data_IF_305651058265
#
_entry.id   IF_305651058265
#
_cell.length_a   1.000
_cell.length_b   1.000
_cell.length_c   1.000
_cell.angle_alpha   90.00
_cell.angle_beta   90.00
_cell.angle_gamma   90.00
#
_symmetry.space_group_name_H-M   'P 1'
#
loop_
_entity.id
_entity.type
_entity.pdbx_description
1 polymer ?
#
# COMPACT_ATOMS: atom_id res chain seq x y z
N UNK A 1 -10.96 -9.72 11.91
CA UNK A 1 -12.14 -9.59 10.88
C UNK A 1 -12.18 -7.79 10.80
N UNK A 2 -12.14 -7.70 11.71
CA UNK A 2 -12.35 -5.92 11.88
C UNK A 2 -11.01 -5.12 10.65
N UNK A 3 -9.90 -5.68 10.73
CA UNK A 3 -9.12 -5.15 9.48
C UNK A 3 -9.39 -5.56 8.33
N UNK A 4 -10.01 -6.75 7.79
CA UNK A 4 -10.64 -6.83 6.39
C UNK A 4 -11.64 -6.01 6.22
N UNK A 5 -12.36 -5.64 7.52
CA UNK A 5 -13.86 -4.87 6.92
C UNK A 5 -12.65 -3.46 6.46
N UNK A 6 -11.65 -2.79 7.42
CA UNK A 6 -11.43 -1.67 7.18
C UNK A 6 -10.49 -1.57 5.65
N UNK A 7 -10.07 -2.61 5.46
CA UNK A 7 -9.49 -3.22 4.23
C UNK A 7 -9.80 -3.50 2.93
N UNK A 8 -11.51 -3.82 3.10
CA UNK A 8 -12.59 -3.60 2.19
C UNK A 8 -12.55 -2.40 1.50
N UNK A 9 -13.42 -1.36 2.44
CA UNK A 9 -13.64 -0.17 2.58
C UNK A 9 -12.46 0.69 1.49
N UNK A 10 -10.92 0.47 2.67
CA UNK A 10 -10.24 1.34 1.89
C UNK A 10 -9.47 0.67 0.35
N UNK A 11 -9.87 -0.50 0.35
CA UNK A 11 -9.70 -0.75 -1.17
C UNK A 11 -10.80 0.02 -2.44
N UNK A 12 -11.84 -0.12 -2.04
CA UNK A 12 -13.24 0.48 -2.49
C UNK A 12 -12.57 1.96 -2.88
N UNK A 13 -12.28 2.92 -2.09
CA UNK A 13 -11.91 3.93 -2.40
C UNK A 13 -10.45 4.70 -2.88
N UNK A 14 -9.65 3.94 -2.58
CA UNK A 14 -8.36 3.57 -3.28
C UNK A 14 -8.89 3.88 -5.29
N UNK A 15 -9.31 2.61 -5.30
CA UNK A 15 -9.49 2.20 -6.66
C UNK A 15 -10.72 3.39 -7.27
N UNK A 16 -11.51 4.06 -6.41
CA UNK A 16 -12.21 4.81 -6.79
C UNK A 16 -11.22 6.08 -6.75
N UNK A 17 -10.21 6.31 -6.12
CA UNK A 17 -9.48 7.24 -6.54
C UNK A 17 -8.19 7.50 -7.53
N UNK A 18 -7.70 6.14 -7.92
CA UNK A 18 -6.78 5.49 -8.69
C UNK A 18 -7.91 6.12 -10.38
N UNK A 19 -9.01 5.67 -10.63
CA UNK A 19 -10.00 5.68 -11.65
C UNK A 19 -10.31 7.49 -12.06
N UNK A 20 -10.42 8.33 -10.70
CA UNK A 20 -10.57 9.69 -11.16
C UNK A 20 -8.94 10.33 -11.42
N UNK A 21 -8.06 9.72 -10.98
CA UNK A 21 -6.72 10.48 -11.08
C UNK A 21 -6.60 10.31 -12.80
N UNK A 22 -6.89 8.90 -13.12
CA UNK A 22 -6.54 8.66 -14.65
C UNK A 22 -7.96 9.54 -15.38
N UNK A 23 -8.91 9.57 -15.25
CA UNK A 23 -9.55 11.00 -15.76
C UNK A 23 -9.37 12.39 -15.56
N UNK A 24 -8.27 12.64 -14.90
CA UNK A 24 -8.01 14.18 -14.73
C UNK A 24 -9.14 14.69 -13.35
N UNK A 25 -9.65 14.06 -12.56
CA UNK A 25 -10.82 14.89 -11.56
C UNK A 25 -10.37 14.36 -10.30
N UNK A 26 -9.21 15.51 -10.17
CA UNK A 26 -8.62 15.23 -8.90
C UNK A 26 -9.46 15.66 -7.73
N UNK A 27 -10.02 16.72 -7.74
CA UNK A 27 -10.98 17.12 -6.65
C UNK A 27 -11.89 15.76 -5.96
N UNK A 28 -12.47 15.41 -6.78
CA UNK A 28 -13.18 13.94 -5.84
C UNK A 28 -11.99 12.71 -5.47
N UNK A 29 -10.94 12.58 -6.19
CA UNK A 29 -9.83 11.54 -5.64
C UNK A 29 -9.00 12.03 -4.76
N UNK A 30 -8.86 13.09 -4.46
CA UNK A 30 -8.81 13.82 -2.83
C UNK A 30 -9.40 13.53 -1.96
N UNK A 31 -10.94 14.12 -1.99
CA UNK A 31 -11.75 13.28 -1.06
C UNK A 31 -11.78 11.79 -0.57
N UNK A 32 -11.43 11.36 -1.84
CA UNK A 32 -11.12 8.88 -1.13
C UNK A 32 -9.69 9.41 -0.61
N UNK A 33 -8.73 9.79 -1.28
CA UNK A 33 -7.30 9.78 -0.69
C UNK A 33 -7.60 10.22 0.80
N UNK A 34 -8.21 11.49 1.20
CA UNK A 34 -8.36 11.46 2.53
C UNK A 34 -9.59 10.53 3.57
N UNK A 35 -10.35 9.43 2.86
CA UNK A 35 -10.51 8.67 3.61
C UNK A 35 -9.83 7.92 3.83
N UNK A 36 -9.15 7.36 2.75
CA UNK A 36 -7.89 6.10 2.57
C UNK A 36 -7.04 6.62 4.15
N UNK A 37 -6.64 8.32 4.49
CA UNK A 37 -5.73 8.13 5.16
C UNK A 37 -6.25 7.94 6.33
N UNK A 38 -8.01 8.21 6.55
CA UNK A 38 -8.80 8.16 7.85
C UNK A 38 -8.79 6.42 8.10
N UNK A 39 -9.27 5.66 7.70
CA UNK A 39 -8.83 4.03 7.33
C UNK A 39 -7.46 3.62 7.83
N UNK A 40 -6.44 4.22 7.40
CA UNK A 40 -5.55 3.85 7.55
C UNK A 40 -4.94 4.18 9.47
N UNK A 41 -5.45 5.42 9.87
CA UNK A 41 -5.63 5.66 11.27
C UNK A 41 -6.07 4.58 12.26
N UNK A 42 -7.22 4.14 11.44
CA UNK A 42 -7.83 2.86 12.44
C UNK A 42 -7.17 1.92 11.92
N UNK A 43 -6.71 1.32 11.35
CA UNK A 43 -5.29 0.34 10.86
C UNK A 43 -4.30 0.08 12.06
N UNK A 44 -3.86 1.74 12.05
CA UNK A 44 -2.82 1.63 13.10
C UNK A 44 -3.36 1.32 14.78
N UNK A 45 -4.33 2.31 14.66
CA UNK A 45 -5.13 2.14 16.04
C UNK A 45 -5.14 0.54 16.73
N UNK A 46 -5.81 -0.07 15.31
CA UNK A 46 -5.81 -1.90 16.04
C UNK A 46 -4.68 -2.34 16.17
N UNK A 47 -3.80 -1.73 16.17
CA UNK A 47 -2.15 -2.09 16.64
C UNK A 47 -2.14 -2.02 17.72
N UNK A 48 -2.65 -0.58 18.28
CA UNK A 48 -2.58 -0.39 19.93
C UNK A 48 -3.47 -1.29 20.96
N UNK A 49 -4.60 -1.49 20.70
CA UNK A 49 -5.35 -2.86 20.84
C UNK A 49 -4.63 -4.25 20.90
N UNK A 50 -4.23 -4.71 19.42
CA UNK A 50 -4.03 -5.69 19.90
C UNK A 50 -2.19 -6.03 20.38
N UNK A 51 -1.78 -4.98 20.90
CA UNK A 51 -0.08 -4.84 21.33
C UNK A 51 -0.40 -4.80 22.96
N UNK A 52 -1.55 -5.28 23.75
CA UNK A 52 -2.08 -5.18 24.77
C UNK A 52 -2.13 -6.60 25.15
N UNK A 53 -2.05 -7.55 24.36
CA UNK A 53 -2.15 -9.18 24.08
C UNK A 53 -0.47 -9.35 24.84
N UNK A 54 -0.36 -10.04 25.88
CA UNK A 54 0.72 -10.73 26.62
C UNK A 54 1.49 -12.29 25.74
N UNK A 55 2.41 -12.40 25.89
CA UNK A 55 3.04 -13.69 25.40
C UNK A 55 2.13 -14.93 25.51
N UNK A 56 2.11 -15.38 27.06
CA UNK A 56 0.91 -16.32 27.53
C UNK A 56 -0.44 -16.44 27.34
N UNK A 57 -1.04 -15.17 26.77
CA UNK A 57 -2.77 -15.20 26.63
C UNK A 57 -2.26 -15.56 24.68
N UNK A 58 -1.30 -14.88 24.44
CA UNK A 58 -1.24 -15.64 22.57
C UNK A 58 -0.87 -17.01 22.65
N UNK A 59 0.17 -17.07 23.48
CA UNK A 59 0.40 -18.99 23.33
C UNK A 59 -0.85 -19.95 23.82
N UNK A 60 -1.59 -19.83 24.44
CA UNK A 60 -2.79 -20.07 24.57
C UNK A 60 -3.77 -19.68 23.84
N UNK A 61 -4.07 -19.45 22.76
CA UNK A 61 -4.91 -18.61 21.85
C UNK A 61 -3.88 -19.43 20.09
N UNK A 62 -2.91 -19.58 20.11
CA UNK A 62 -2.22 -20.12 19.36
C UNK A 62 -2.91 -21.48 18.44
N UNK A 63 -3.08 -22.32 19.16
CA UNK A 63 -3.31 -23.75 18.64
C UNK A 63 -4.72 -23.85 17.88
N UNK A 64 -5.50 -22.75 18.63
CA UNK A 64 -7.02 -22.20 18.28
C UNK A 64 -6.84 -21.53 16.28
N UNK A 65 -5.64 -20.55 16.37
CA UNK A 65 -5.54 -20.04 15.15
C UNK A 65 -4.71 -20.98 14.01
N UNK A 66 -4.39 -22.31 14.19
CA UNK A 66 -4.30 -23.16 12.90
C UNK A 66 -2.92 -22.39 11.94
N UNK A 67 -3.55 -22.68 10.65
CA UNK A 67 -2.64 -21.63 9.70
C UNK A 67 -2.90 -20.19 9.24
N UNK A 68 -4.00 -19.92 9.90
CA UNK A 68 -4.62 -18.50 9.32
C UNK A 68 -2.99 -17.49 9.63
N UNK A 69 -3.31 -16.70 8.85
CA UNK A 69 -1.99 -15.19 9.01
C UNK A 69 -2.64 -14.64 7.74
N UNK A 70 -2.10 -13.38 8.49
CA UNK A 70 -2.20 -12.08 7.46
C UNK A 70 -1.98 -12.11 6.04
N UNK A 71 -1.09 -13.23 6.05
CA UNK A 71 -0.08 -13.23 4.68
C UNK A 71 -1.40 -13.46 3.92
N UNK A 72 -2.46 -14.20 4.12
CA UNK A 72 -3.43 -15.01 3.06
C UNK A 72 -4.58 -13.59 2.58
N UNK A 73 -4.58 -12.45 3.38
CA UNK A 73 -5.40 -11.48 3.21
C UNK A 73 -5.19 -10.86 1.75
N UNK A 74 -6.27 -11.23 0.83
CA UNK A 74 -6.41 -11.30 -0.49
C UNK A 74 -6.38 -9.24 -0.42
N UNK A 75 -7.52 -8.86 0.36
CA UNK A 75 -7.11 -7.27 0.35
C UNK A 75 -6.44 -7.01 0.69
N UNK A 76 -5.19 -6.93 1.40
CA UNK A 76 -4.09 -6.43 1.76
C UNK A 76 -3.18 -6.39 0.76
N UNK A 77 -3.27 -7.74 -0.43
CA UNK A 77 -2.49 -7.93 -1.14
C UNK A 77 -3.03 -6.59 -2.46
N UNK A 78 -4.24 -7.06 -2.82
CA UNK A 78 -5.08 -5.94 -4.01
C UNK A 78 -4.25 -4.39 -3.46
N UNK A 79 -4.82 -4.21 -1.78
CA UNK A 79 -4.10 -2.56 -1.66
C UNK A 79 -2.47 -2.23 -2.15
N UNK A 80 -1.53 -3.62 -1.45
CA UNK A 80 -0.12 -3.37 -1.73
C UNK A 80 0.13 -3.00 -3.56
N UNK A 81 -0.48 -3.69 -3.97
CA UNK A 81 -0.46 -3.53 -5.46
C UNK A 81 -1.00 -2.48 -6.20
N UNK A 82 -1.93 -1.94 -5.59
CA UNK A 82 -2.88 -0.58 -5.96
C UNK A 82 -1.66 0.55 -5.48
N UNK A 83 -0.85 0.52 -4.01
CA UNK A 83 0.04 1.18 -4.35
C UNK A 83 1.38 1.64 -5.16
N UNK A 84 1.56 0.03 -5.39
CA UNK A 84 2.86 -0.12 -6.58
C UNK A 84 4.14 -1.29 -5.62
N UNK A 85 3.56 -2.16 -4.95
CA UNK A 85 4.28 -2.87 -4.25
C UNK A 85 4.44 -4.05 -5.22
N UNK A 86 4.13 -4.10 -6.44
CA UNK A 86 4.58 -4.87 -7.53
C UNK A 86 5.11 -6.53 -7.12
N UNK A 87 4.92 -7.36 -6.03
CA UNK A 87 5.90 -8.59 -6.14
C UNK A 87 4.95 -9.76 -6.40
N UNK A 88 5.23 -10.31 -7.55
CA UNK A 88 4.50 -11.76 -8.60
C UNK A 88 4.26 -12.47 -7.05
N UNK A 89 5.55 -12.72 -6.44
CA UNK A 89 5.93 -14.42 -5.35
C UNK A 89 4.12 -13.98 -4.68
N UNK A 90 3.52 -12.64 -4.30
CA UNK A 90 2.60 -12.96 -3.88
C UNK A 90 0.70 -13.04 -4.34
N UNK A 91 0.97 -13.82 -5.41
CA UNK A 91 -0.27 -14.28 -6.21
C UNK A 91 -0.30 -15.96 -5.98
N UNK A 92 0.44 -16.64 -5.62
CA UNK A 92 0.88 -17.79 -4.86
C UNK A 92 0.01 -18.14 -3.54
N UNK A 93 0.04 -17.21 -2.39
CA UNK A 93 -0.77 -17.65 -1.61
C UNK A 93 -2.71 -17.69 -1.44
N UNK A 94 -2.84 -17.05 -3.26
CA UNK A 94 -4.41 -17.18 -3.73
C UNK A 94 -5.07 -18.30 -4.40
N UNK A 95 -3.62 -19.03 -4.91
CA UNK A 95 -3.83 -19.84 -6.28
C UNK A 95 -5.29 -21.08 -5.93
N UNK A 96 -5.03 -21.34 -4.39
CA UNK A 96 -5.95 -22.39 -4.02
C UNK A 96 -7.46 -21.76 -4.10
N UNK A 97 -8.19 -20.54 -4.65
CA UNK A 97 -9.28 -19.65 -4.77
C UNK A 97 -9.08 -18.94 -5.83
N UNK A 98 -9.66 -19.63 -7.31
CA UNK A 98 -9.35 -18.92 -8.05
C UNK A 98 -10.51 -17.42 -8.29
N UNK A 99 -11.68 -17.47 -7.41
CA UNK A 99 -11.93 -15.77 -7.63
C UNK A 99 -11.43 -14.82 -6.67
N UNK A 100 -10.68 -15.41 -5.72
CA UNK A 100 -9.88 -13.86 -4.93
C UNK A 100 -8.53 -14.27 -5.98
N UNK A 101 -7.68 -15.05 -6.83
CA UNK A 101 -6.87 -14.97 -7.24
C UNK A 101 -6.87 -14.00 -8.41
N UNK A 102 -8.38 -14.09 -9.14
CA UNK A 102 -8.26 -12.94 -10.12
C UNK A 102 -8.63 -12.23 -9.64
N UNK A 103 -8.78 -11.61 -8.68
CA UNK A 103 -9.27 -10.00 -7.66
C UNK A 103 -7.80 -9.67 -7.86
N UNK A 104 -6.55 -10.50 -7.03
CA UNK A 104 -5.19 -9.93 -7.04
C UNK A 104 -4.48 -9.96 -8.36
N UNK A 105 -5.11 -10.67 -9.18
CA UNK A 105 -4.12 -10.87 -10.26
C UNK A 105 -4.70 -9.27 -11.18
N UNK A 106 -5.94 -9.54 -10.77
CA UNK A 106 -6.25 -7.78 -11.57
C UNK A 106 -5.57 -6.42 -10.84
N UNK A 107 -5.82 -6.57 -9.95
CA UNK A 107 -4.50 -5.59 -9.15
C UNK A 107 -3.10 -5.52 -9.51
N UNK A 108 -2.43 -6.86 -9.55
CA UNK A 108 -0.97 -6.70 -10.01
C UNK A 108 -0.95 -6.16 -11.33
N UNK A 109 -1.92 -6.47 -12.06
CA UNK A 109 -1.63 -5.94 -13.71
C UNK A 109 -2.12 -4.33 -14.03
N UNK A 110 -3.02 -4.32 -13.42
CA UNK A 110 -3.39 -2.58 -13.12
C UNK A 110 -2.42 -1.60 -12.89
N UNK A 111 -1.95 -0.45 -13.71
CA UNK A 111 -1.37 0.56 -13.34
C UNK A 111 -1.66 1.18 -12.10
N UNK A 112 -0.34 1.38 -10.94
CA UNK A 112 -0.85 1.94 -9.13
C UNK A 112 -1.46 3.12 -9.43
N UNK A 113 -1.53 3.26 -7.78
CA UNK A 113 -1.49 4.89 -7.66
C UNK A 113 -0.66 5.72 -8.02
N UNK A 114 0.86 5.60 -7.90
CA UNK A 114 2.02 5.96 -8.46
C UNK A 114 2.12 6.03 -10.00
N UNK A 115 1.60 5.27 -10.70
CA UNK A 115 1.55 5.02 -12.47
C UNK A 115 0.66 5.95 -12.82
N UNK A 116 -0.59 6.07 -12.39
CA UNK A 116 -1.42 7.30 -12.66
C UNK A 116 -1.37 8.80 -12.06
N UNK A 117 -0.50 8.92 -10.97
CA UNK A 117 0.08 10.24 -10.60
C UNK A 117 0.97 10.15 -11.57
N UNK A 118 1.75 9.97 -12.50
CA UNK A 118 3.12 10.20 -13.21
C UNK A 118 2.46 10.16 -14.70
N UNK A 119 1.62 9.62 -14.72
CA UNK A 119 0.83 9.72 -16.03
C UNK A 119 -0.51 10.96 -16.20
N UNK A 120 -0.80 11.38 -15.53
CA UNK A 120 -1.89 12.79 -15.03
C UNK A 120 -0.15 13.91 -15.24
N UNK A 121 0.73 13.55 -14.37
CA UNK A 121 1.55 14.60 -14.68
C UNK A 121 2.18 15.22 -15.89
N UNK A 122 2.59 14.19 -16.50
CA UNK A 122 2.61 14.25 -18.44
C UNK A 122 1.46 14.48 -18.85
N UNK A 123 0.31 14.16 -18.74
CA UNK A 123 -0.70 14.56 -19.38
C UNK A 123 -0.93 16.47 -19.52
N UNK A 124 -0.56 17.01 -17.86
CA UNK A 124 -0.57 18.13 -17.57
C UNK A 124 0.73 18.84 -18.10
N UNK A 125 1.72 18.17 -19.53
CA UNK A 125 2.68 18.86 -19.36
C UNK A 125 4.06 18.77 -18.88
N UNK A 126 4.34 18.10 -17.57
CA UNK A 126 5.07 17.71 -16.92
C UNK A 126 5.97 17.15 -17.49
N UNK A 127 7.42 16.85 -17.47
CA UNK A 127 8.21 16.18 -17.98
C UNK A 127 8.40 14.66 -17.53
N UNK A 128 7.81 13.71 -17.60
CA UNK A 128 7.62 12.66 -17.39
C UNK A 128 8.28 12.02 -18.42
N UNK A 129 9.18 10.94 -18.09
CA UNK A 129 9.54 10.07 -18.82
C UNK A 129 8.46 8.74 -19.62
N UNK A 130 8.81 8.69 -21.00
CA UNK A 130 7.57 7.36 -21.80
C UNK A 130 8.21 6.57 -20.69
N UNK A 131 9.01 5.91 -20.32
CA UNK A 131 9.53 4.41 -19.59
C UNK A 131 8.86 4.54 -18.24
N UNK A 132 8.21 5.62 -17.88
CA UNK A 132 7.59 5.36 -16.38
C UNK A 132 6.04 5.77 -16.35
N UNK A 133 5.20 6.72 -17.94
CA UNK A 133 3.83 6.21 -18.12
C UNK A 133 3.42 4.91 -18.70
N UNK A 134 4.50 4.75 -19.69
CA UNK A 134 4.19 3.38 -20.46
C UNK A 134 4.36 2.26 -20.05
N UNK A 135 4.94 1.78 -18.83
CA UNK A 135 5.72 0.75 -18.65
C UNK A 135 4.98 -0.42 -18.62
N UNK A 136 5.72 -1.89 -17.99
CA UNK A 136 4.50 -2.97 -17.78
C UNK A 136 4.18 -2.83 -16.29
N UNK A 137 2.92 -2.62 -15.79
CA UNK A 137 2.95 -2.47 -14.37
C UNK A 137 3.32 -3.69 -13.73
N UNK A 138 3.76 -4.76 -14.11
CA UNK A 138 3.78 -6.32 -13.93
C UNK A 138 5.25 -5.90 -12.46
N UNK A 139 6.26 -5.37 -13.63
CA UNK A 139 7.20 -5.16 -12.68
C UNK A 139 7.20 -4.15 -11.97
N UNK A 140 8.41 -4.36 -11.06
CA UNK A 140 8.44 -3.39 -9.94
C UNK A 140 9.03 -1.53 -10.17
N UNK A 141 8.68 -0.94 -9.50
CA UNK A 141 8.92 0.53 -10.16
C UNK A 141 10.26 0.76 -10.01
N UNK A 142 11.03 1.35 -10.62
CA UNK A 142 12.44 1.41 -10.60
C UNK A 142 12.51 3.06 -10.50
N UNK A 143 13.10 3.58 -9.39
CA UNK A 143 13.56 5.21 -9.12
C UNK A 143 13.94 5.89 -10.54
N UNK A 144 13.70 7.00 -10.47
CA UNK A 144 14.48 8.06 -11.98
C UNK A 144 14.62 9.43 -11.71
N UNK A 145 15.94 9.77 -11.49
CA UNK A 145 16.17 11.09 -11.43
C UNK A 145 15.45 11.89 -12.65
N UNK A 146 14.68 11.93 -13.55
CA UNK A 146 13.94 12.36 -14.70
C UNK A 146 12.75 12.68 -13.78
N UNK A 147 12.20 11.43 -13.30
CA UNK A 147 10.74 11.45 -12.42
C UNK A 147 11.04 12.50 -10.87
N UNK A 148 12.12 12.23 -10.40
CA UNK A 148 12.43 13.64 -9.51
C UNK A 148 12.39 14.84 -9.97
N UNK A 149 13.25 15.11 -10.80
CA UNK A 149 13.18 16.72 -11.58
C UNK A 149 11.56 17.13 -12.04
N UNK A 150 10.92 15.78 -12.20
CA UNK A 150 9.17 16.27 -12.62
C UNK A 150 8.91 16.79 -11.29
N UNK A 151 8.75 15.85 -10.32
CA UNK A 151 8.17 16.34 -9.25
C UNK A 151 8.92 17.59 -8.68
N UNK A 152 10.19 18.05 -8.59
CA UNK A 152 10.75 19.03 -8.35
C UNK A 152 10.21 20.59 -9.28
N UNK A 153 10.11 20.31 -10.23
CA UNK A 153 9.16 21.37 -11.21
C UNK A 153 8.01 21.55 -10.23
N UNK A 154 6.95 20.46 -9.87
CA UNK A 154 5.55 20.68 -9.08
C UNK A 154 6.11 21.66 -7.83
N UNK A 155 7.09 20.75 -7.10
CA UNK A 155 6.98 21.81 -5.69
C UNK A 155 7.94 23.16 -5.69
N UNK A 156 8.41 23.30 -6.78
CA UNK A 156 8.92 24.45 -7.17
C UNK A 156 8.08 25.78 -7.28
N UNK A 157 6.69 25.16 -7.83
CA UNK A 157 5.92 26.03 -8.34
C UNK A 157 4.68 25.75 -8.08
N UNK A 158 4.72 25.67 -6.45
CA UNK A 158 3.82 25.38 -6.32
C UNK A 158 1.99 26.03 -6.47
N UNK A 159 2.32 27.42 -6.91
CA UNK A 159 0.79 28.60 -7.20
C UNK A 159 0.87 28.00 -8.77
N UNK A 160 1.51 27.52 -9.53
CA UNK A 160 1.15 27.19 -10.86
C UNK A 160 0.68 25.71 -10.89
N UNK A 161 0.88 24.85 -10.01
CA UNK A 161 0.56 23.34 -10.19
C UNK A 161 0.36 23.03 -8.76
N UNK A 162 -0.79 23.85 -8.26
CA UNK A 162 -1.53 23.39 -6.89
C UNK A 162 -2.33 21.91 -6.07
N UNK A 163 -2.85 22.04 -7.49
CA UNK A 163 -3.42 20.76 -7.62
C UNK A 163 -2.91 19.49 -7.60
N UNK A 164 -1.07 19.56 -8.12
CA UNK A 164 -0.55 18.23 -8.52
C UNK A 164 0.31 18.37 -7.02
N UNK A 165 0.87 19.50 -6.67
CA UNK A 165 1.38 19.54 -5.50
C UNK A 165 0.67 18.93 -3.95
N UNK A 166 -0.86 18.97 -4.43
CA UNK A 166 -1.77 18.44 -2.98
C UNK A 166 -1.79 17.19 -3.17
N UNK A 167 -1.52 16.57 -4.92
CA UNK A 167 -1.33 15.21 -4.88
C UNK A 167 -0.08 14.42 -4.74
N UNK A 168 0.70 15.12 -4.75
CA UNK A 168 2.00 15.11 -3.92
C UNK A 168 2.06 14.81 -2.30
N UNK A 169 1.37 15.57 -1.72
CA UNK A 169 1.29 15.83 -0.56
C UNK A 169 0.36 14.61 0.01
N UNK A 170 -0.80 14.46 -0.35
CA UNK A 170 -1.75 12.65 -0.40
C UNK A 170 -0.74 11.93 -0.25
N UNK A 171 -0.16 11.64 -1.58
CA UNK A 171 1.06 10.48 -1.91
C UNK A 171 1.88 10.71 -0.39
N UNK A 172 2.76 11.38 0.13
CA UNK A 172 3.74 11.60 1.21
C UNK A 172 2.98 11.07 2.38
N UNK A 173 1.70 11.68 2.87
CA UNK A 173 0.44 11.46 3.63
C UNK A 173 0.35 9.84 3.95
N UNK A 174 0.22 9.03 2.95
CA UNK A 174 -0.29 8.32 2.40
C UNK A 174 1.11 7.07 2.81
N UNK A 175 2.29 7.36 2.47
CA UNK A 175 3.22 6.09 2.42
C UNK A 175 3.62 6.35 3.89
N UNK A 176 3.54 7.83 4.83
CA UNK A 176 4.01 7.58 6.14
C UNK A 176 3.02 6.67 6.94
N UNK A 177 1.58 7.21 6.65
CA UNK A 177 0.37 6.16 7.21
C UNK A 177 0.83 4.15 7.32
N UNK A 178 1.39 4.30 5.79
CA UNK A 178 1.87 2.41 5.70
C UNK A 178 3.04 2.24 5.80
N UNK A 179 4.24 2.85 6.17
CA UNK A 179 4.90 2.87 7.12
C UNK A 179 4.88 2.87 8.33
N UNK A 180 4.44 3.78 9.08
CA UNK A 180 3.73 3.85 10.22
C UNK A 180 2.82 2.23 10.91
N UNK A 181 1.88 1.89 10.02
CA UNK A 181 1.23 0.46 10.06
C UNK A 181 1.98 -0.44 10.32
N UNK A 182 3.25 -1.03 9.30
CA UNK A 182 4.00 -1.79 9.07
C UNK A 182 4.90 -1.74 10.24
N UNK A 183 5.49 -0.50 10.92
CA UNK A 183 6.05 -0.62 11.90
C UNK A 183 5.60 -1.18 13.37
N UNK A 184 3.81 -0.40 13.27
CA UNK A 184 3.55 -0.88 14.12
C UNK A 184 3.04 -2.79 14.44
N UNK A 185 2.95 -3.20 13.36
CA UNK A 185 2.90 -4.75 13.00
C UNK A 185 4.13 -5.39 13.95
N UNK A 186 5.13 -4.82 12.89
CA UNK A 186 6.80 -5.45 13.35
C UNK A 186 6.75 -5.33 14.91
N UNK A 187 6.62 -4.54 15.60
CA UNK A 187 7.10 -3.84 17.20
C UNK A 187 6.10 -5.03 17.96
N UNK A 188 4.22 -4.91 17.30
CA UNK A 188 3.41 -5.76 17.94
C UNK A 188 4.13 -7.12 17.84
N UNK A 189 4.07 -7.90 16.94
CA UNK A 189 4.32 -9.19 16.43
C UNK A 189 5.78 -9.62 17.21
N UNK A 190 6.79 -8.74 17.95
CA UNK A 190 8.24 -8.79 18.08
C UNK A 190 7.66 -8.54 19.78
N UNK A 191 7.15 -7.77 20.51
CA UNK A 191 6.11 -7.90 21.22
C UNK A 191 5.68 -9.33 21.93
N UNK A 192 4.82 -9.85 21.06
CA UNK A 192 3.63 -10.89 21.22
C UNK A 192 4.54 -12.20 21.03
N UNK A 193 5.00 -13.00 20.16
CA UNK A 193 5.51 -13.52 20.14
C UNK A 193 6.86 -13.96 19.47
N UNK A 194 7.46 -12.79 19.70
CA UNK A 194 8.81 -12.79 19.84
C UNK A 194 9.54 -13.43 18.38
N UNK A 195 10.84 -13.87 18.68
CA UNK A 195 11.24 -14.12 17.07
C UNK A 195 10.84 -15.18 16.97
N UNK A 196 9.89 -16.10 17.19
CA UNK A 196 9.15 -17.18 16.74
C UNK A 196 8.80 -17.58 15.70
N UNK A 197 8.83 -18.59 14.30
CA UNK A 197 7.92 -18.47 13.30
C UNK A 197 6.27 -18.17 13.42
N UNK A 198 5.95 -17.21 12.52
CA UNK A 198 4.42 -17.01 12.62
C UNK A 198 3.70 -17.92 11.59
N UNK A 199 2.64 -18.09 12.13
CA UNK A 199 1.75 -19.17 11.96
C UNK A 199 1.54 -19.82 10.52
N UNK A 200 1.89 -18.37 10.18
CA UNK A 200 1.35 -19.13 8.18
C UNK A 200 2.78 -19.15 7.75
N UNK A 201 3.65 -19.80 8.09
CA UNK A 201 4.99 -20.52 7.89
C UNK A 201 6.18 -19.34 7.27
N UNK A 202 6.18 -18.17 7.72
CA UNK A 202 6.65 -16.94 7.49
C UNK A 202 8.27 -16.86 8.09
N UNK A 203 9.12 -16.33 7.75
CA UNK A 203 10.42 -15.85 8.81
C UNK A 203 9.50 -15.52 9.68
N UNK A 204 8.35 -14.44 9.84
CA UNK A 204 8.18 -13.98 11.24
C UNK A 204 8.83 -12.37 11.09
N UNK A 205 9.62 -12.47 12.54
CA UNK A 205 9.88 -10.85 12.16
C UNK A 205 10.68 -10.44 11.35
N UNK A 206 11.57 -11.11 11.15
CA UNK A 206 12.94 -10.70 9.95
C UNK A 206 12.14 -10.86 8.62
N UNK A 207 10.97 -11.40 8.29
CA UNK A 207 10.23 -11.22 7.09
C UNK A 207 9.92 -9.57 7.15
N UNK A 208 9.26 -9.50 8.30
CA UNK A 208 8.43 -8.09 8.52
C UNK A 208 9.56 -6.87 8.51
N UNK A 209 10.35 -7.42 9.17
CA UNK A 209 11.28 -6.29 9.10
C UNK A 209 11.85 -5.82 8.10
N UNK A 210 12.42 -6.46 6.50
CA UNK A 210 12.07 -6.28 5.42
C UNK A 210 11.12 -5.22 4.64
N UNK A 211 9.93 -5.35 5.52
CA UNK A 211 8.92 -4.81 4.65
C UNK A 211 8.66 -3.10 5.06
N UNK A 212 9.52 -2.77 6.32
CA UNK A 212 9.85 -1.17 6.34
C UNK A 212 11.10 -0.64 5.24
N UNK A 213 11.44 -1.49 4.83
CA UNK A 213 12.66 -0.62 3.54
C UNK A 213 11.51 -0.33 2.20
N UNK A 214 10.59 -1.27 2.32
CA UNK A 214 9.86 -0.74 1.11
C UNK A 214 9.30 0.49 0.90
N UNK A 215 9.60 1.33 0.01
CA UNK A 215 8.89 2.73 -0.66
C UNK A 215 8.32 3.00 -1.50
N UNK A 216 7.15 3.54 -1.52
CA UNK A 216 5.89 2.92 -2.37
C UNK A 216 5.99 4.43 -3.86
N UNK A 217 6.63 5.40 -3.10
CA UNK A 217 6.57 6.67 -3.86
C UNK A 217 8.22 7.14 -3.70
N UNK A 218 9.31 7.26 -4.17
CA UNK A 218 10.80 7.13 -3.66
C UNK A 218 11.31 8.57 -4.39
N UNK A 219 10.39 9.06 -5.36
CA UNK A 219 10.89 10.50 -5.79
C UNK A 219 9.97 11.35 -5.27
N UNK A 220 9.24 11.06 -4.13
CA UNK A 220 8.25 12.43 -3.37
C UNK A 220 9.11 13.08 -2.08
#
# INVERSE_FOLDING_TARGET
QTSELWMKLMLHELRAAIGHIARDELPPAFKMLARVSKIMEQLVHAWDVLATMTPPEYSAMRPYLGQSSGFQSYQYRCIEFSMGNKNRAMLKPHEHRADLLAQVQAAYEAPSLYDEALRLMARRGIAVPASHTERDWTQPYAESEAVEQAWLTVYRNPEQHWDLYQLGEELTDLEDAFRLWRFRHVTTVERVIGFKRGTGGTGGVSYLRKMLDVVLFPEI
#
